data_IF_582744123286
#
_entry.id   IF_582744123286
#
_cell.length_a   1.000
_cell.length_b   1.000
_cell.length_c   1.000
_cell.angle_alpha   90.00
_cell.angle_beta   90.00
_cell.angle_gamma   90.00
#
_symmetry.space_group_name_H-M   'P 1'
#
loop_
_entity.id
_entity.type
_entity.pdbx_description
1 polymer ?
#
# COMPACT_ATOMS: atom_id res chain seq x y z
N UNK A 1 -34.49 -2.09 -0.11
CA UNK A 1 -35.34 -1.42 1.53
C UNK A 1 -34.56 -1.71 2.66
N UNK A 2 -34.80 -1.14 3.51
CA UNK A 2 -33.89 -1.48 4.77
C UNK A 2 -35.40 -1.99 5.84
N UNK A 3 -35.37 -2.76 6.86
CA UNK A 3 -36.14 -3.21 7.85
C UNK A 3 -35.56 -3.37 9.04
N UNK A 4 -36.18 -2.43 10.11
CA UNK A 4 -35.16 -2.87 11.87
C UNK A 4 -36.46 -3.85 12.13
N UNK A 5 -35.95 -4.62 13.01
CA UNK A 5 -37.23 -5.43 13.95
C UNK A 5 -36.57 -5.90 14.94
N UNK A 6 -37.32 -6.56 15.85
CA UNK A 6 -36.91 -7.00 16.93
C UNK A 6 -35.82 -8.43 17.03
N UNK A 7 -35.76 -8.47 15.78
CA UNK A 7 -34.93 -9.59 15.55
C UNK A 7 -33.15 -9.31 14.94
N UNK A 8 -33.11 -8.10 14.26
CA UNK A 8 -31.95 -7.64 14.28
C UNK A 8 -32.35 -6.65 12.56
N UNK A 9 -31.75 -6.80 11.06
CA UNK A 9 -32.02 -5.42 10.32
C UNK A 9 -32.45 -6.90 9.36
N UNK A 10 -33.15 -6.48 8.31
CA UNK A 10 -33.55 -7.13 7.23
C UNK A 10 -33.29 -6.25 5.76
N UNK A 11 -33.20 -6.39 4.06
CA UNK A 11 -32.87 -5.66 3.20
C UNK A 11 -33.63 -6.84 2.21
N UNK A 12 -34.29 -5.73 1.63
CA UNK A 12 -34.98 -6.08 0.00
C UNK A 12 -34.42 -5.57 -0.88
N UNK A 13 -34.22 -6.16 -1.61
CA UNK A 13 -33.82 -5.86 -3.08
C UNK A 13 -34.78 -5.71 -4.15
N UNK A 14 -35.96 -6.07 -4.11
CA UNK A 14 -37.34 -6.14 -5.17
C UNK A 14 -38.48 -5.37 -4.18
N UNK A 15 -38.62 -4.44 -3.80
CA UNK A 15 -38.93 -3.58 -3.10
C UNK A 15 -40.52 -4.19 -2.09
N UNK A 16 -39.74 -5.11 -1.51
CA UNK A 16 -40.06 -5.76 -0.11
C UNK A 16 -40.98 -6.84 -0.37
N UNK A 17 -40.95 -7.61 -1.35
CA UNK A 17 -41.37 -8.61 -2.27
C UNK A 17 -40.61 -10.07 -1.18
N UNK A 18 -39.27 -9.97 -1.48
CA UNK A 18 -38.36 -10.89 -0.63
C UNK A 18 -37.35 -10.21 0.55
N UNK A 19 -37.49 -10.88 1.47
CA UNK A 19 -36.55 -10.21 2.77
C UNK A 19 -35.41 -10.98 3.08
N UNK A 20 -33.87 -10.91 3.29
CA UNK A 20 -33.00 -11.67 4.03
C UNK A 20 -32.71 -10.75 4.75
N UNK A 21 -31.83 -11.27 5.83
CA UNK A 21 -31.66 -11.15 6.99
C UNK A 21 -30.19 -10.60 6.48
N UNK A 22 -29.69 -8.70 6.84
CA UNK A 22 -28.37 -8.20 7.05
C UNK A 22 -27.80 -8.33 8.12
N UNK A 23 -26.77 -9.42 8.44
CA UNK A 23 -26.11 -9.75 9.67
C UNK A 23 -24.86 -9.37 9.95
N UNK A 24 -24.04 -9.31 8.80
CA UNK A 24 -22.51 -9.38 8.91
C UNK A 24 -21.86 -9.29 10.58
N UNK A 25 -21.89 -8.23 11.23
CA UNK A 25 -21.12 -8.34 12.65
C UNK A 25 -22.33 -7.87 13.06
N UNK A 26 -23.41 -7.41 12.78
CA UNK A 26 -24.45 -7.07 14.05
C UNK A 26 -25.16 -8.14 14.57
N UNK A 27 -24.83 -7.42 16.26
CA UNK A 27 -25.65 -8.71 16.65
C UNK A 27 -27.28 -8.83 16.34
N UNK A 28 -27.94 -10.45 17.22
CA UNK A 28 -29.31 -10.53 17.24
C UNK A 28 -30.05 -9.34 18.40
N UNK A 29 -30.20 -7.80 17.95
CA UNK A 29 -30.33 -7.24 18.88
C UNK A 29 -31.78 -6.42 18.10
N UNK A 30 -32.86 -5.89 18.76
CA UNK A 30 -33.97 -4.93 18.36
C UNK A 30 -33.54 -3.64 17.62
N UNK A 31 -33.82 -3.41 16.07
CA UNK A 31 -33.31 -2.15 15.52
C UNK A 31 -34.34 -1.30 15.62
N UNK A 32 -34.29 -0.35 16.28
CA UNK A 32 -35.19 1.14 16.40
C UNK A 32 -35.21 1.90 15.74
N UNK A 33 -34.07 2.07 15.22
CA UNK A 33 -33.71 3.51 13.86
C UNK A 33 -32.84 2.81 12.82
N UNK A 34 -33.05 3.59 11.97
CA UNK A 34 -32.58 3.36 10.70
C UNK A 34 -32.44 5.10 10.45
N UNK A 35 -31.32 5.13 9.81
CA UNK A 35 -30.77 6.72 9.18
C UNK A 35 -29.68 6.07 7.69
N UNK A 36 -29.74 6.52 6.93
CA UNK A 36 -28.47 6.83 5.56
C UNK A 36 -28.20 8.26 5.82
N UNK A 37 -26.45 8.08 6.34
CA UNK A 37 -25.94 9.41 5.59
C UNK A 37 -25.72 9.62 4.25
N UNK A 38 -26.29 11.11 3.34
CA UNK A 38 -26.80 10.74 2.28
C UNK A 38 -25.22 10.72 1.59
N UNK A 39 -24.08 12.00 2.34
CA UNK A 39 -22.80 12.56 1.80
C UNK A 39 -21.76 11.25 1.21
N UNK A 40 -22.10 9.96 1.96
CA UNK A 40 -21.32 8.69 1.92
C UNK A 40 -21.63 7.70 1.59
N UNK A 41 -23.32 7.92 1.50
CA UNK A 41 -24.32 6.46 1.33
C UNK A 41 -23.98 5.35 2.75
N UNK A 42 -23.30 5.82 3.74
CA UNK A 42 -23.63 5.10 4.78
C UNK A 42 -24.96 4.82 5.56
N UNK A 43 -25.16 3.48 5.90
CA UNK A 43 -26.23 2.84 6.65
C UNK A 43 -25.91 3.29 8.00
N UNK A 44 -26.68 4.39 9.24
CA UNK A 44 -26.83 4.09 10.74
C UNK A 44 -28.01 3.08 11.02
N UNK A 45 -27.21 2.51 12.07
CA UNK A 45 -28.24 1.43 12.56
C UNK A 45 -28.54 1.32 14.13
N UNK A 46 -29.42 2.34 14.51
CA UNK A 46 -29.40 2.13 16.00
C UNK A 46 -30.14 1.10 16.87
N UNK A 47 -29.51 0.22 17.60
CA UNK A 47 -29.92 -0.40 18.03
C UNK A 47 -30.55 -0.43 19.70
N UNK A 48 -30.87 -1.46 20.45
CA UNK A 48 -31.59 -1.51 21.61
C UNK A 48 -30.81 -2.00 22.31
N UNK A 49 -30.09 -0.97 23.43
CA UNK A 49 -29.25 -1.69 24.64
C UNK A 49 -27.82 -2.09 23.73
N UNK A 50 -27.69 -1.90 22.44
CA UNK A 50 -26.18 -2.67 21.67
C UNK A 50 -25.42 -1.48 21.16
N UNK A 51 -25.86 -0.14 21.65
CA UNK A 51 -25.30 0.61 20.70
C UNK A 51 -25.67 0.99 19.55
N UNK A 52 -24.90 1.46 18.63
CA UNK A 52 -24.98 1.83 17.18
C UNK A 52 -23.67 1.00 16.28
N UNK A 53 -24.52 0.99 14.94
CA UNK A 53 -23.70 -0.11 13.82
C UNK A 53 -23.59 1.16 12.83
N UNK A 54 -22.48 0.75 12.02
CA UNK A 54 -22.30 1.63 10.84
C UNK A 54 -22.04 0.79 9.69
N UNK A 55 -23.17 0.50 8.54
CA UNK A 55 -22.74 0.05 6.95
C UNK A 55 -22.11 0.94 6.65
N UNK A 56 -20.95 0.98 6.16
CA UNK A 56 -19.66 1.92 5.16
C UNK A 56 -20.51 1.93 3.82
N UNK A 57 -21.25 2.97 2.74
CA UNK A 57 -21.41 2.30 1.40
C UNK A 57 -21.98 1.56 1.20
N UNK A 58 -23.50 1.77 1.34
CA UNK A 58 -24.51 0.76 0.81
C UNK A 58 -24.73 0.91 -0.92
N UNK A 59 -23.86 1.74 -1.77
CA UNK A 59 -24.25 1.86 -2.75
C UNK A 59 -24.19 0.94 -4.06
N UNK A 60 -23.01 -0.24 -3.70
CA UNK A 60 -22.61 -1.32 -4.48
C UNK A 60 -23.86 -1.86 -3.80
N UNK A 61 -24.57 -2.02 -2.62
CA UNK A 61 -25.92 -3.07 -2.63
C UNK A 61 -27.30 -2.06 -3.17
N UNK A 62 -27.40 -1.12 -3.71
CA UNK A 62 -28.45 -0.24 -4.59
C UNK A 62 -27.87 -0.66 -6.07
N UNK A 63 -26.72 -0.92 -6.15
CA UNK A 63 -26.77 -1.69 -7.88
C UNK A 63 -26.19 -2.18 -8.31
N UNK A 64 -26.34 -3.48 -7.16
CA UNK A 64 -26.27 -5.28 -7.04
C UNK A 64 -27.64 -5.30 -7.21
N UNK A 65 -29.11 -4.75 -6.94
CA UNK A 65 -30.26 -4.98 -6.77
C UNK A 65 -30.77 -4.27 -8.34
N UNK A 66 -30.41 -2.88 -8.93
CA UNK A 66 -30.75 -2.60 -10.16
C UNK A 66 -30.35 -3.23 -11.03
N UNK A 67 -28.85 -3.95 -11.17
CA UNK A 67 -28.08 -4.24 -12.33
C UNK A 67 -27.60 -5.47 -12.55
N UNK A 68 -27.76 -6.03 -11.16
CA UNK A 68 -27.14 -7.61 -11.24
C UNK A 68 -28.37 -8.35 -10.96
N UNK A 69 -28.94 -8.11 -9.89
CA UNK A 69 -29.93 -9.25 -9.13
C UNK A 69 -30.74 -9.18 -10.23
N UNK A 70 -31.18 -8.36 -11.16
CA UNK A 70 -32.43 -8.43 -11.65
C UNK A 70 -32.21 -8.83 -13.61
N UNK A 71 -30.51 -8.97 -13.35
CA UNK A 71 -30.30 -9.32 -15.35
C UNK A 71 -30.56 -10.91 -15.12
N UNK A 72 -30.89 -11.24 -16.38
CA UNK A 72 -31.03 -12.57 -16.84
C UNK A 72 -30.44 -13.19 -18.13
N UNK A 73 -29.03 -13.65 -18.29
CA UNK A 73 -28.79 -14.16 -17.44
C UNK A 73 -27.71 -13.21 -16.58
N UNK A 74 -27.93 -13.34 -14.99
CA UNK A 74 -27.13 -12.61 -14.32
C UNK A 74 -25.42 -12.94 -14.62
N UNK A 75 -24.45 -11.31 -14.61
CA UNK A 75 -23.35 -11.60 -14.95
C UNK A 75 -22.26 -12.05 -14.06
N UNK A 76 -21.54 -13.01 -14.58
CA UNK A 76 -20.01 -13.47 -14.11
C UNK A 76 -19.62 -12.30 -12.97
N UNK A 77 -19.15 -11.31 -13.81
CA UNK A 77 -18.59 -10.22 -12.56
C UNK A 77 -19.43 -9.13 -13.39
N UNK A 78 -19.12 -7.81 -12.19
CA UNK A 78 -19.53 -6.58 -12.01
C UNK A 78 -18.22 -5.85 -11.56
N UNK A 79 -18.29 -4.45 -11.88
CA UNK A 79 -17.34 -3.69 -10.95
C UNK A 79 -18.21 -2.65 -10.55
N UNK A 80 -18.77 -2.49 -9.54
CA UNK A 80 -19.56 -1.45 -8.98
C UNK A 80 -18.89 0.38 -9.56
N UNK A 81 -20.23 0.86 -9.50
CA UNK A 81 -19.48 2.74 -9.44
C UNK A 81 -19.33 3.03 -8.08
N UNK A 82 -17.73 3.89 -7.71
CA UNK A 82 -17.09 3.91 -7.27
C UNK A 82 -17.64 5.45 -6.38
N UNK A 83 -17.41 5.88 -5.56
CA UNK A 83 -17.73 7.18 -4.79
C UNK A 83 -16.13 7.96 -4.98
N UNK A 84 -16.27 8.96 -4.58
CA UNK A 84 -15.08 9.98 -4.98
C UNK A 84 -14.07 9.27 -3.32
N UNK A 85 -13.31 9.78 -3.53
CA UNK A 85 -12.31 9.34 -2.23
C UNK A 85 -11.19 10.64 -2.35
N UNK A 86 -11.18 10.88 -0.87
CA UNK A 86 -10.13 12.07 -0.22
C UNK A 86 -9.09 11.73 0.07
N UNK A 87 -7.44 12.65 -0.50
CA UNK A 87 -6.49 12.57 -0.20
C UNK A 87 -6.67 13.04 1.51
N UNK A 88 -7.07 12.61 2.32
CA UNK A 88 -6.69 12.60 3.82
C UNK A 88 -5.60 12.77 4.36
N UNK A 89 -5.03 13.75 5.42
CA UNK A 89 -4.18 13.63 6.22
C UNK A 89 -4.52 12.09 7.27
N UNK A 90 -3.84 11.61 6.73
CA UNK A 90 -4.00 10.07 8.00
C UNK A 90 -3.46 10.33 9.65
N UNK A 91 -4.01 11.41 10.44
CA UNK A 91 -3.38 11.62 11.79
C UNK A 91 -3.94 10.15 12.56
N UNK A 92 -2.26 10.07 12.77
CA UNK A 92 -2.13 8.67 14.26
C UNK A 92 -3.13 8.85 15.06
N UNK A 93 -3.93 7.97 15.25
CA UNK A 93 -4.83 7.97 16.27
C UNK A 93 -3.54 7.57 17.53
N UNK A 94 -3.86 8.96 18.45
CA UNK A 94 -3.47 8.90 19.86
C UNK A 94 -3.53 7.88 20.51
N UNK A 95 -2.62 6.48 20.68
CA UNK A 95 -2.94 5.29 21.58
C UNK A 95 -3.62 5.51 22.62
N UNK A 96 -4.55 6.25 23.11
CA UNK A 96 -5.23 5.73 24.09
C UNK A 96 -5.02 4.80 24.73
N UNK A 97 -4.53 4.36 26.24
CA UNK A 97 -4.61 3.53 26.84
C UNK A 97 -5.75 2.07 26.46
N UNK A 98 -5.70 1.21 25.91
CA UNK A 98 -6.09 0.04 25.55
C UNK A 98 -7.56 0.24 24.14
N UNK A 99 -7.71 -0.81 24.03
CA UNK A 99 -9.08 -0.81 23.44
C UNK A 99 -10.39 0.11 23.91
N UNK A 100 -10.70 1.03 23.20
CA UNK A 100 -12.47 1.69 23.55
C UNK A 100 -13.48 0.72 23.52
N UNK A 101 -13.59 -0.01 24.42
CA UNK A 101 -14.88 -0.80 24.46
C UNK A 101 -16.37 -0.35 23.52
N UNK A 102 -16.32 0.96 23.79
CA UNK A 102 -17.11 1.82 23.42
C UNK A 102 -17.14 2.47 21.58
N UNK A 103 -15.46 2.40 21.16
CA UNK A 103 -15.53 3.10 19.65
C UNK A 103 -15.35 1.45 18.67
N UNK A 104 -15.95 2.12 17.56
CA UNK A 104 -16.04 1.59 16.81
C UNK A 104 -14.51 1.83 15.29
N UNK A 105 -13.97 0.60 14.60
CA UNK A 105 -12.99 0.90 13.93
C UNK A 105 -13.27 1.80 13.04
N UNK A 106 -12.50 3.25 12.36
CA UNK A 106 -13.01 3.64 11.32
C UNK A 106 -12.91 2.83 9.81
N UNK A 107 -13.48 3.27 8.97
CA UNK A 107 -13.49 2.86 7.36
C UNK A 107 -11.32 2.65 7.42
N UNK A 108 -11.45 1.95 6.38
CA UNK A 108 -9.97 1.46 5.77
C UNK A 108 -9.45 3.15 4.92
N UNK A 109 -8.62 3.86 5.07
CA UNK A 109 -8.80 4.74 4.51
C UNK A 109 -8.22 4.25 2.99
N UNK A 110 -8.37 5.51 1.80
CA UNK A 110 -8.72 5.08 0.68
C UNK A 110 -9.73 5.57 -0.10
N UNK A 111 -9.59 4.62 -1.56
CA UNK A 111 -10.97 4.65 -2.42
C UNK A 111 -11.60 3.35 -2.68
N UNK A 112 -12.61 2.80 -2.38
CA UNK A 112 -13.50 1.75 -1.63
C UNK A 112 -13.41 1.13 -3.50
N UNK A 113 -13.00 -0.16 -3.56
CA UNK A 113 -13.54 -1.00 -5.01
C UNK A 113 -14.04 -2.01 -4.66
N UNK A 114 -15.55 -1.70 -4.89
CA UNK A 114 -16.48 -3.02 -4.48
C UNK A 114 -16.28 -3.98 -6.19
N UNK A 115 -15.89 -5.19 -6.47
CA UNK A 115 -17.03 -5.81 -6.90
C UNK A 115 -17.49 -6.99 -6.73
N UNK A 116 -18.34 -7.88 -8.16
CA UNK A 116 -19.12 -8.86 -7.80
C UNK A 116 -18.07 -10.09 -8.44
N UNK A 117 -18.61 -11.33 -7.77
CA UNK A 117 -18.46 -12.14 -8.39
C UNK A 117 -19.68 -13.59 -8.91
N UNK A 118 -19.96 -14.11 -9.48
CA UNK A 118 -21.19 -14.90 -9.77
C UNK A 118 -20.65 -15.95 -9.18
N UNK A 119 -19.29 -16.45 -9.75
CA UNK A 119 -18.89 -18.23 -9.31
C UNK A 119 -17.25 -17.75 -8.77
N UNK A 120 -16.59 -18.52 -8.08
CA UNK A 120 -15.04 -18.23 -7.53
C UNK A 120 -14.17 -17.97 -9.00
N UNK A 121 -13.60 -17.20 -9.03
CA UNK A 121 -12.26 -16.85 -10.04
C UNK A 121 -11.36 -17.74 -10.06
N UNK A 122 -11.29 -18.06 -11.73
CA UNK A 122 -9.83 -19.19 -11.94
C UNK A 122 -8.63 -18.91 -11.71
N UNK A 123 -8.60 -17.87 -12.14
CA UNK A 123 -7.14 -16.96 -12.00
C UNK A 123 -7.33 -15.83 -11.34
N UNK A 124 -6.26 -15.30 -10.88
CA UNK A 124 -5.54 -14.17 -9.77
C UNK A 124 -6.51 -12.69 -10.68
N UNK A 125 -7.75 -12.74 -9.43
CA UNK A 125 -8.40 -11.49 -9.97
C UNK A 125 -7.49 -10.12 -9.45
N UNK A 126 -7.31 -9.47 -10.10
CA UNK A 126 -6.33 -8.02 -10.92
C UNK A 126 -6.71 -6.75 -10.68
N UNK A 127 -6.42 -5.88 -9.70
CA UNK A 127 -7.07 -4.29 -10.11
C UNK A 127 -6.05 -3.54 -10.56
N UNK A 128 -6.18 -3.00 -11.07
CA UNK A 128 -5.01 -1.54 -12.08
C UNK A 128 -5.65 -0.22 -11.79
N UNK A 129 -4.90 0.44 -11.36
CA UNK A 129 -5.26 2.01 -10.91
C UNK A 129 -4.53 2.12 -12.27
N UNK A 130 -4.81 3.22 -12.66
CA UNK A 130 -4.60 3.84 -14.28
C UNK A 130 -4.85 5.30 -14.48
N UNK A 131 -3.54 6.29 -14.72
CA UNK A 131 -3.91 7.59 -14.91
C UNK A 131 -4.77 8.00 -16.23
N UNK A 132 -5.29 8.67 -16.70
CA UNK A 132 -6.01 9.37 -17.97
C UNK A 132 -5.39 9.06 -19.14
N UNK A 133 -4.20 8.92 -18.85
CA UNK A 133 -3.52 8.54 -19.80
C UNK A 133 -3.11 6.92 -20.40
N UNK A 134 -3.38 6.15 -19.22
CA UNK A 134 -3.67 4.88 -19.45
C UNK A 134 -2.44 3.81 -18.92
N UNK A 135 -1.56 4.68 -17.84
CA UNK A 135 -0.30 4.67 -17.41
C UNK A 135 -0.78 3.94 -15.93
N UNK A 136 -0.22 2.70 -15.89
CA UNK A 136 -0.45 2.02 -14.39
C UNK A 136 -0.19 2.68 -13.45
N UNK A 137 -0.77 2.83 -12.20
CA UNK A 137 0.03 3.37 -11.03
C UNK A 137 -0.25 3.04 -9.89
N UNK A 138 -0.76 1.77 -10.09
CA UNK A 138 -0.97 1.25 -8.80
C UNK A 138 -1.63 0.06 -9.23
N UNK A 139 -1.18 -1.20 -8.81
CA UNK A 139 -1.47 -3.17 -9.06
C UNK A 139 -2.12 -3.52 -7.62
N UNK A 140 -3.60 -3.84 -7.71
CA UNK A 140 -4.37 -4.65 -6.55
C UNK A 140 -4.41 -5.89 -6.93
N UNK A 141 -4.10 -7.02 -5.88
CA UNK A 141 -4.86 -8.09 -5.93
C UNK A 141 -6.07 -8.06 -4.76
N UNK A 142 -7.19 -8.50 -5.89
CA UNK A 142 -8.39 -9.08 -5.71
C UNK A 142 -8.76 -10.47 -5.25
N UNK A 143 -10.32 -10.57 -4.13
CA UNK A 143 -10.34 -11.71 -4.14
C UNK A 143 -10.90 -12.41 -5.38
N UNK A 144 -10.99 -13.70 -4.97
CA UNK A 144 -11.35 -14.91 -6.25
C UNK A 144 -12.83 -15.07 -5.43
N UNK A 145 -13.43 -14.66 -4.59
CA UNK A 145 -14.20 -15.30 -4.18
C UNK A 145 -15.88 -15.04 -4.91
N UNK A 146 -16.77 -15.91 -5.10
CA UNK A 146 -18.49 -15.58 -5.26
C UNK A 146 -19.24 -14.48 -3.95
N UNK A 147 -19.66 -13.62 -4.85
CA UNK A 147 -20.46 -12.72 -4.37
C UNK A 147 -19.79 -11.08 -3.80
N UNK A 148 -20.31 -10.48 -3.46
CA UNK A 148 -19.42 -8.87 -3.03
C UNK A 148 -18.21 -9.07 -2.51
N UNK A 149 -17.07 -8.28 -3.28
CA UNK A 149 -15.94 -8.62 -2.66
C UNK A 149 -15.21 -6.69 -2.59
N UNK A 150 -14.33 -6.90 -2.20
CA UNK A 150 -14.02 -5.24 -1.58
C UNK A 150 -12.50 -5.15 -1.49
N UNK A 151 -12.03 -4.38 -2.30
CA UNK A 151 -10.18 -3.97 -2.13
C UNK A 151 -10.08 -2.42 -1.81
N UNK A 152 -9.27 -2.05 -0.44
CA UNK A 152 -9.03 -0.82 -0.44
C UNK A 152 -7.81 -0.35 -1.68
N UNK A 153 -8.08 0.41 -2.23
CA UNK A 153 -6.80 1.43 -2.55
C UNK A 153 -5.96 2.64 -1.50
N UNK A 154 -5.10 2.92 -1.52
CA UNK A 154 -4.28 4.06 -0.23
C UNK A 154 -4.41 4.91 -0.77
N UNK A 155 -4.84 5.47 -2.03
CA UNK A 155 -4.09 6.44 -2.91
C UNK A 155 -2.62 6.79 -3.09
N UNK A 156 -2.10 5.88 -3.11
CA UNK A 156 -0.59 5.70 -3.59
C UNK A 156 -0.30 5.14 -4.52
N UNK A 157 0.63 5.50 -5.42
CA UNK A 157 1.28 5.03 -6.46
C UNK A 157 2.70 3.48 -6.10
N UNK A 158 2.72 2.80 -6.68
CA UNK A 158 3.83 1.65 -6.50
C UNK A 158 4.65 2.05 -5.36
N UNK A 159 4.30 1.24 -4.13
CA UNK A 159 5.97 0.95 -3.48
C UNK A 159 7.15 1.11 -3.85
N UNK A 160 8.07 1.49 -3.30
CA UNK A 160 9.69 0.99 -3.58
C UNK A 160 9.87 -0.50 -3.74
N UNK A 161 10.90 -0.86 -4.17
CA UNK A 161 11.66 -2.16 -4.29
C UNK A 161 11.84 -2.33 -2.71
N UNK A 162 12.23 -3.90 -2.52
CA UNK A 162 12.40 -4.21 -1.12
C UNK A 162 14.29 -4.90 -0.90
N UNK A 163 14.79 -4.22 -0.66
CA UNK A 163 16.75 -4.36 -0.50
C UNK A 163 16.34 -6.21 0.24
N UNK A 164 17.12 -6.88 -0.51
CA UNK A 164 17.28 -8.68 -0.14
C UNK A 164 18.44 -8.34 0.26
N UNK A 165 19.23 -8.35 1.56
CA UNK A 165 20.38 -8.91 2.24
C UNK A 165 20.71 -10.07 1.69
N UNK A 166 21.35 -10.63 0.69
CA UNK A 166 21.99 -12.24 0.89
C UNK A 166 23.14 -12.32 1.32
N UNK A 167 23.71 -11.85 2.49
CA UNK A 167 24.78 -12.08 3.07
C UNK A 167 24.82 -11.77 4.32
N UNK A 168 25.48 -12.49 5.72
CA UNK A 168 25.71 -11.93 6.91
C UNK A 168 26.69 -11.07 7.00
N UNK A 169 26.38 -9.84 7.76
CA UNK A 169 27.08 -8.66 8.20
C UNK A 169 28.83 -8.89 8.94
N UNK A 170 29.68 -8.27 8.31
CA UNK A 170 31.14 -8.57 8.13
C UNK A 170 31.45 -9.05 9.86
N UNK A 171 31.48 -9.60 10.21
CA UNK A 171 32.25 -10.01 12.11
C UNK A 171 31.30 -10.68 12.88
N UNK A 172 29.83 -10.76 12.09
CA UNK A 172 28.51 -10.79 12.36
C UNK A 172 27.96 -12.40 12.56
N UNK A 173 28.87 -13.68 12.63
CA UNK A 173 27.60 -14.78 11.80
C UNK A 173 26.69 -15.75 12.45
N UNK A 174 26.47 -14.93 13.80
CA UNK A 174 24.76 -15.46 14.37
C UNK A 174 23.85 -14.32 13.82
N UNK A 175 23.80 -13.57 12.89
CA UNK A 175 22.83 -12.29 12.26
C UNK A 175 22.37 -13.40 10.61
N UNK A 176 21.60 -14.13 11.03
CA UNK A 176 20.93 -15.09 10.47
C UNK A 176 20.37 -14.40 9.29
N UNK A 177 20.06 -15.36 7.26
CA UNK A 177 19.24 -14.95 6.86
C UNK A 177 17.81 -15.54 6.71
N UNK A 178 16.71 -15.10 6.64
CA UNK A 178 15.69 -15.74 6.75
C UNK A 178 15.25 -16.91 6.30
N UNK A 179 14.19 -17.31 5.76
CA UNK A 179 13.69 -19.01 5.27
C UNK A 179 13.80 -18.83 4.10
N UNK A 180 13.48 -17.54 3.25
CA UNK A 180 14.04 -17.10 1.92
C UNK A 180 15.30 -17.25 1.18
N UNK A 181 16.49 -17.17 2.27
CA UNK A 181 17.92 -17.32 2.16
C UNK A 181 18.19 -15.53 2.01
N UNK A 182 17.51 -14.44 2.51
CA UNK A 182 17.58 -13.34 2.20
C UNK A 182 16.76 -12.57 4.05
N UNK A 183 17.87 -11.43 4.08
CA UNK A 183 17.47 -10.98 5.47
C UNK A 183 16.97 -9.36 5.22
N UNK A 184 15.89 -8.34 5.73
CA UNK A 184 15.55 -7.05 5.31
C UNK A 184 16.69 -6.41 5.42
N UNK A 185 16.77 -5.20 4.94
CA UNK A 185 17.25 -4.15 5.32
C UNK A 185 16.78 -3.06 6.33
N UNK A 186 17.14 -3.45 7.36
CA UNK A 186 16.52 -3.17 8.64
C UNK A 186 17.23 -1.46 9.77
N UNK A 187 16.29 -0.35 9.38
CA UNK A 187 17.33 0.61 10.65
C UNK A 187 16.30 0.95 11.58
N UNK A 188 16.05 1.20 12.73
CA UNK A 188 15.16 0.91 14.07
C UNK A 188 14.68 3.20 13.63
N UNK A 189 16.14 4.10 13.86
CA UNK A 189 15.77 4.79 13.85
C UNK A 189 15.71 6.25 13.14
N UNK A 190 15.83 5.39 11.56
CA UNK A 190 15.10 6.09 10.49
C UNK A 190 14.23 5.40 10.29
N UNK A 191 12.43 6.15 9.87
CA UNK A 191 11.78 5.75 9.68
C UNK A 191 11.64 5.38 7.91
N UNK A 192 12.56 4.67 7.62
CA UNK A 192 12.89 4.05 6.20
C UNK A 192 11.53 3.49 5.99
N UNK A 193 10.61 2.57 6.65
CA UNK A 193 9.53 2.22 6.39
C UNK A 193 8.50 3.55 5.28
N UNK A 194 8.61 4.25 5.82
CA UNK A 194 7.31 5.78 5.44
C UNK A 194 8.52 6.04 4.18
N UNK A 195 9.18 6.44 3.73
CA UNK A 195 10.26 6.48 2.53
C UNK A 195 10.06 5.23 1.08
N UNK A 196 9.37 3.80 2.04
CA UNK A 196 9.31 2.90 1.13
C UNK A 196 8.01 2.55 0.48
N UNK A 197 7.01 3.41 0.88
CA UNK A 197 5.68 3.74 0.76
C UNK A 197 5.26 4.47 -0.65
N UNK A 198 4.76 3.99 -1.69
CA UNK A 198 4.25 4.53 -2.70
C UNK A 198 3.98 6.52 -2.72
N UNK A 199 4.55 7.26 -3.21
CA UNK A 199 3.60 8.68 -3.03
C UNK A 199 2.14 8.47 -3.02
N UNK A 200 1.70 9.89 -2.81
CA UNK A 200 -0.08 9.81 -2.88
C UNK A 200 0.10 10.28 -4.21
N UNK A 201 -1.24 10.30 -4.44
CA UNK A 201 -1.57 10.43 -5.88
C UNK A 201 -1.95 11.97 -5.61
N UNK A 202 -1.88 12.64 -6.97
CA UNK A 202 -2.29 14.22 -7.24
C UNK A 202 -3.82 13.92 -6.74
N UNK A 203 -4.38 14.56 -6.39
CA UNK A 203 -6.35 15.07 -6.52
C UNK A 203 -6.46 15.36 -7.95
N UNK A 204 -7.23 14.03 -8.46
CA UNK A 204 -7.31 14.13 -10.28
C UNK A 204 -8.30 13.14 -10.44
N UNK A 205 -8.76 12.88 -11.73
CA UNK A 205 -9.62 11.26 -11.98
C UNK A 205 -8.64 10.50 -12.29
N UNK A 206 -8.96 9.06 -12.13
CA UNK A 206 -8.29 8.02 -12.18
C UNK A 206 -9.18 6.62 -12.47
N UNK A 207 -8.74 5.99 -13.71
CA UNK A 207 -9.87 4.58 -14.06
C UNK A 207 -8.94 3.65 -13.21
N UNK A 208 -10.26 2.73 -12.66
CA UNK A 208 -10.10 1.84 -12.05
C UNK A 208 -10.54 0.25 -12.91
N UNK A 209 -9.75 0.06 -13.52
CA UNK A 209 -9.76 -1.62 -14.16
C UNK A 209 -9.93 -3.22 -13.37
N UNK A 210 -10.43 -3.59 -13.32
CA UNK A 210 -10.69 -4.86 -12.51
C UNK A 210 -10.29 -5.98 -13.78
N UNK A 211 -9.72 -6.72 -13.75
CA UNK A 211 -8.88 -8.00 -14.35
C UNK A 211 -9.89 -9.40 -14.01
N UNK A 212 -11.07 -9.85 -14.72
CA UNK A 212 -10.86 -11.39 -13.84
C UNK A 212 -11.35 -12.42 -15.30
N UNK A 213 -10.54 -13.52 -15.24
CA UNK A 213 -10.15 -14.44 -15.87
C UNK A 213 -9.88 -13.80 -17.38
N UNK A 214 -10.79 -13.51 -18.27
CA UNK A 214 -11.48 -13.24 -19.81
C UNK A 214 -11.72 -12.10 -19.88
N UNK A 215 -12.53 -11.32 -18.26
CA UNK A 215 -13.19 -10.34 -18.56
C UNK A 215 -12.44 -9.10 -17.94
N UNK A 216 -12.72 -7.71 -18.31
CA UNK A 216 -12.27 -6.84 -18.11
C UNK A 216 -13.48 -5.45 -17.88
N UNK A 217 -13.15 -4.88 -16.85
CA UNK A 217 -14.13 -3.86 -16.86
C UNK A 217 -13.55 -2.46 -16.34
N UNK A 218 -14.29 -1.60 -16.37
CA UNK A 218 -13.26 0.01 -16.18
C UNK A 218 -14.25 0.98 -15.98
N UNK A 219 -14.13 1.42 -14.35
CA UNK A 219 -14.69 2.53 -14.24
C UNK A 219 -13.88 3.78 -13.40
N UNK A 220 -14.27 4.91 -13.76
CA UNK A 220 -13.72 6.04 -12.49
C UNK A 220 -14.03 6.48 -11.68
N UNK A 221 -12.88 7.27 -10.70
CA UNK A 221 -12.61 7.16 -9.16
C UNK A 221 -11.96 8.81 -9.57
N UNK A 222 -13.28 9.55 -8.69
CA UNK A 222 -12.31 10.98 -8.64
C UNK A 222 -11.87 10.76 -7.05
N UNK A 223 -10.48 11.49 -7.11
CA UNK A 223 -9.59 11.59 -5.65
C UNK A 223 -9.74 12.81 -5.69
N UNK A 224 -10.08 13.85 -4.14
CA UNK A 224 -10.56 15.17 -4.11
C UNK A 224 -9.36 15.41 -3.24
N UNK A 225 -9.07 16.74 -3.49
CA UNK A 225 -8.38 17.14 -2.17
C UNK A 225 -8.91 17.27 -1.02
N UNK A 226 -8.63 17.29 0.63
CA UNK A 226 -8.75 17.25 1.42
C UNK A 226 -8.97 18.74 1.92
N UNK A 227 -10.64 18.73 1.81
CA UNK A 227 -10.70 20.74 2.15
C UNK A 227 -9.90 21.37 3.58
N UNK A 228 -9.67 20.72 4.34
CA UNK A 228 -8.72 21.56 5.36
C UNK A 228 -7.04 21.38 4.85
N UNK A 229 -7.10 20.84 3.93
CA UNK A 229 -5.36 21.28 3.84
C UNK A 229 -5.27 22.70 2.70
N UNK A 230 -4.63 23.57 3.32
CA UNK A 230 -4.12 24.41 2.74
C UNK A 230 -3.41 24.46 1.42
N UNK A 231 -2.44 23.52 1.30
CA UNK A 231 -1.69 23.37 0.16
C UNK A 231 -2.56 23.16 -1.57
N UNK A 232 -1.83 24.11 -2.20
CA UNK A 232 -2.91 24.18 -4.00
C UNK A 232 -2.66 22.49 -3.91
N UNK A 233 -3.54 22.98 -5.04
CA UNK A 233 -3.16 21.77 -6.61
C UNK A 233 -1.57 21.46 -6.75
N UNK A 234 -1.32 22.84 -7.35
CA UNK A 234 -0.03 23.33 -7.89
C UNK A 234 1.20 22.61 -7.07
N UNK A 235 1.41 23.26 -5.63
CA UNK A 235 2.42 22.35 -4.69
C UNK A 235 1.90 20.78 -4.56
N UNK A 236 0.71 20.54 -4.31
CA UNK A 236 0.72 18.67 -4.26
C UNK A 236 1.37 18.19 -5.87
N UNK A 237 1.48 18.77 -7.09
CA UNK A 237 1.68 17.82 -7.94
C UNK A 237 3.23 18.16 -7.53
N UNK A 238 4.02 19.10 -7.48
CA UNK A 238 5.22 19.55 -7.31
C UNK A 238 5.86 18.48 -6.06
N UNK A 239 5.21 18.67 -5.14
CA UNK A 239 5.26 17.51 -4.18
C UNK A 239 5.57 15.98 -4.52
N UNK A 240 4.71 15.70 -5.06
CA UNK A 240 3.90 14.12 -5.82
C UNK A 240 5.39 13.78 -6.59
N UNK A 241 6.00 15.04 -7.34
CA UNK A 241 6.69 14.28 -8.79
C UNK A 241 8.06 14.40 -7.96
N UNK A 242 8.11 15.08 -7.03
CA UNK A 242 9.71 14.91 -6.57
C UNK A 242 10.08 13.57 -5.68
N UNK A 243 8.80 13.08 -4.97
CA UNK A 243 8.61 11.99 -4.14
C UNK A 243 8.67 10.96 -5.59
N UNK A 244 8.54 11.01 -6.74
CA UNK A 244 8.27 10.00 -7.62
C UNK A 244 9.56 9.83 -8.27
N UNK A 245 10.23 10.67 -8.30
CA UNK A 245 11.88 11.21 -8.96
C UNK A 245 12.71 9.86 -7.53
N UNK A 246 12.25 10.06 -6.34
CA UNK A 246 13.33 9.70 -5.17
C UNK A 246 12.95 8.30 -5.07
N UNK A 247 11.01 8.00 -5.47
CA UNK A 247 10.86 6.67 -5.44
C UNK A 247 11.93 5.91 -6.72
N UNK A 248 11.99 6.35 -7.91
CA UNK A 248 12.56 5.61 -8.81
C UNK A 248 13.90 5.85 -8.55
N UNK A 249 14.61 6.81 -8.01
CA UNK A 249 16.25 6.64 -7.29
C UNK A 249 16.43 6.06 -6.39
N UNK A 250 15.50 5.22 -5.44
CA UNK A 250 15.18 4.29 -4.57
C UNK A 250 15.59 3.22 -4.80
N UNK A 251 13.81 3.04 -5.93
CA UNK A 251 14.40 1.50 -6.70
C UNK A 251 15.53 1.12 -7.69
N UNK A 252 16.10 1.97 -8.54
CA UNK A 252 17.63 2.07 -9.04
C UNK A 252 18.38 1.65 -7.76
N UNK A 253 18.82 2.04 -6.81
CA UNK A 253 19.58 1.70 -5.44
C UNK A 253 19.26 0.24 -4.95
N UNK A 254 17.86 -0.45 -5.14
CA UNK A 254 17.74 -1.64 -4.50
C UNK A 254 18.15 -2.32 -5.65
N UNK A 255 17.81 -2.23 -6.70
CA UNK A 255 18.42 -2.93 -8.18
C UNK A 255 19.96 -3.59 -7.78
N UNK A 256 20.61 -2.10 -7.31
CA UNK A 256 22.13 -2.10 -7.27
C UNK A 256 22.42 -3.14 -6.36
N UNK A 257 21.44 -2.80 -5.02
CA UNK A 257 21.84 -3.44 -3.74
C UNK A 257 21.95 -5.26 -4.30
N UNK A 258 20.76 -5.42 -4.33
CA UNK A 258 19.91 -6.39 -4.61
C UNK A 258 21.22 -7.46 -6.20
N UNK A 259 21.59 -6.91 -6.76
CA UNK A 259 22.64 -7.59 -7.78
C UNK A 259 24.28 -7.42 -6.86
N UNK A 260 24.53 -6.57 -6.00
CA UNK A 260 25.77 -6.52 -5.59
C UNK A 260 25.84 -7.66 -4.29
N UNK A 261 24.51 -8.12 -3.76
CA UNK A 261 24.01 -8.88 -2.98
C UNK A 261 24.39 -10.57 -3.74
N UNK A 262 23.70 -10.29 -5.00
CA UNK A 262 23.93 -11.76 -5.34
C UNK A 262 25.40 -12.37 -5.42
N UNK A 263 25.99 -10.97 -6.07
CA UNK A 263 27.89 -11.41 -6.50
C UNK A 263 28.46 -11.70 -5.32
N UNK A 264 27.78 -11.41 -4.15
CA UNK A 264 28.51 -11.63 -2.63
C UNK A 264 27.78 -12.54 -1.98
N UNK A 265 26.92 -13.20 -2.46
CA UNK A 265 26.61 -14.55 -2.05
C UNK A 265 27.24 -15.23 -2.73
N UNK A 266 27.42 -15.47 -3.54
CA UNK A 266 28.07 -16.33 -4.85
C UNK A 266 29.05 -16.15 -4.51
N UNK A 267 30.45 -15.34 -4.28
CA UNK A 267 31.77 -15.19 -4.01
C UNK A 267 32.12 -15.79 -2.59
N UNK A 268 31.00 -16.01 -1.34
CA UNK A 268 31.33 -16.22 -0.22
C UNK A 268 31.07 -17.72 -0.34
N UNK A 269 30.18 -18.35 -1.00
CA UNK A 269 30.02 -20.14 -1.25
C UNK A 269 31.31 -20.28 -2.20
N UNK A 270 31.84 -19.72 -2.86
CA UNK A 270 32.41 -20.31 -4.40
C UNK A 270 34.11 -20.10 -3.50
N UNK A 271 34.45 -19.20 -2.65
CA UNK A 271 35.87 -19.08 -2.15
C UNK A 271 36.35 -19.94 -1.46
N UNK A 272 35.56 -20.54 -0.33
CA UNK A 272 36.31 -22.06 0.24
C UNK A 272 35.95 -23.20 -0.52
N UNK A 273 36.15 -23.16 -1.60
CA UNK A 273 35.87 -24.53 -2.96
C UNK A 273 37.14 -24.11 -3.81
N UNK A 274 37.45 -22.72 -4.26
CA UNK A 274 38.57 -22.54 -4.71
C UNK A 274 40.09 -23.47 -4.46
N UNK A 275 40.74 -24.48 -5.77
CA UNK A 275 41.95 -25.31 -4.86
C UNK A 275 43.04 -24.26 -5.62
N UNK A 276 42.86 -23.67 -6.67
CA UNK A 276 44.15 -22.62 -7.17
C UNK A 276 43.88 -21.83 -6.55
N UNK A 277 45.12 -20.96 -6.19
CA UNK A 277 45.53 -20.06 -5.31
C UNK A 277 45.54 -18.65 -6.20
N UNK A 278 45.58 -18.63 -7.92
CA UNK A 278 45.22 -17.51 -8.19
C UNK A 278 44.13 -17.35 -8.38
N UNK A 279 43.34 -18.32 -8.38
CA UNK A 279 41.81 -18.36 -8.70
C UNK A 279 40.73 -17.14 -7.17
N UNK A 280 41.55 -18.23 -6.07
CA UNK A 280 41.17 -17.58 -4.63
C UNK A 280 41.63 -16.21 -4.58
N UNK A 281 43.09 -15.60 -5.55
CA UNK A 281 42.96 -14.21 -5.05
C UNK A 281 42.07 -13.21 -5.91
N UNK A 282 41.98 -14.16 -7.28
CA UNK A 282 41.04 -13.30 -8.02
C UNK A 282 39.22 -13.30 -7.23
N UNK A 283 39.39 -13.90 -6.39
CA UNK A 283 38.02 -14.08 -6.45
C UNK A 283 37.59 -13.06 -4.98
N UNK A 284 38.61 -13.47 -3.92
CA UNK A 284 38.77 -11.92 -3.18
C UNK A 284 38.95 -10.60 -3.71
N UNK A 285 39.84 -10.67 -4.62
CA UNK A 285 39.90 -8.93 -5.22
C UNK A 285 38.19 -8.79 -5.51
N UNK A 286 37.59 -9.31 -6.55
CA UNK A 286 36.27 -9.74 -6.63
C UNK A 286 35.43 -9.20 -5.35
N UNK A 287 35.38 -9.98 -4.25
CA UNK A 287 34.22 -9.58 -3.16
C UNK A 287 34.71 -8.76 -2.34
N UNK A 288 36.02 -7.89 -2.56
CA UNK A 288 36.35 -6.48 -1.90
C UNK A 288 36.05 -5.32 -2.65
N UNK A 289 35.83 -5.56 -3.86
CA UNK A 289 35.21 -4.52 -4.98
C UNK A 289 33.45 -4.63 -4.66
N UNK A 290 33.14 -5.91 -4.31
CA UNK A 290 31.15 -6.02 -3.92
C UNK A 290 31.16 -5.42 -2.89
N UNK A 291 32.10 -5.41 -2.02
CA UNK A 291 31.65 -5.00 -0.93
C UNK A 291 31.95 -3.50 -0.53
N UNK A 292 32.77 -2.87 -1.35
CA UNK A 292 33.21 -1.34 -1.26
C UNK A 292 31.58 -0.76 -2.25
N UNK A 293 31.42 -1.37 -3.27
CA UNK A 293 30.00 -0.96 -3.66
C UNK A 293 29.40 -0.74 -3.09
N UNK A 294 28.66 -2.15 -2.30
CA UNK A 294 27.80 -2.61 -1.21
C UNK A 294 28.03 -1.21 -0.49
N UNK A 295 29.33 -0.66 0.41
CA UNK A 295 29.34 0.14 1.32
C UNK A 295 29.20 1.36 0.93
N UNK A 296 29.25 1.77 -0.26
CA UNK A 296 28.88 3.05 -0.90
C UNK A 296 26.40 3.38 -1.01
N UNK A 297 26.67 2.10 -1.08
CA UNK A 297 24.86 1.97 -1.04
C UNK A 297 24.53 1.81 0.45
N UNK A 298 24.49 1.31 1.27
CA UNK A 298 24.18 0.87 2.69
C UNK A 298 25.35 0.69 3.34
N UNK A 299 25.05 0.47 5.09
CA UNK A 299 25.92 -0.12 5.84
C UNK A 299 26.05 -1.80 6.28
N UNK A 300 27.17 -2.14 4.91
CA UNK A 300 27.46 -4.13 5.13
C UNK A 300 27.32 -4.44 6.57
N UNK A 301 27.51 -3.50 7.77
CA UNK A 301 27.47 -4.31 9.21
C UNK A 301 25.77 -4.05 10.24
N UNK A 302 25.15 -3.50 9.57
CA UNK A 302 23.65 -3.40 9.62
C UNK A 302 23.04 -5.15 10.31
N UNK A 303 23.00 -5.68 11.48
CA UNK A 303 22.63 -6.42 12.07
C UNK A 303 20.98 -6.86 12.04
N UNK A 304 20.31 -5.45 12.43
CA UNK A 304 18.88 -5.66 12.50
C UNK A 304 18.39 -4.90 13.95
N UNK A 305 19.36 -5.18 14.63
CA UNK A 305 19.43 -4.48 15.89
C UNK A 305 19.10 -2.76 16.13
N UNK A 306 18.45 -2.10 16.96
CA UNK A 306 18.04 -0.66 16.83
C UNK A 306 19.61 -0.20 17.53
N UNK A 307 20.34 -0.61 18.13
CA UNK A 307 21.70 -0.17 18.24
C UNK A 307 22.77 0.19 16.95
N UNK A 308 22.38 -0.17 15.86
CA UNK A 308 23.06 -0.47 14.75
C UNK A 308 23.18 1.56 14.24
N UNK A 309 22.00 2.07 14.45
CA UNK A 309 21.81 3.23 13.98
C UNK A 309 22.55 4.33 14.43
N UNK A 310 23.53 3.96 15.93
CA UNK A 310 24.31 4.91 16.58
C UNK A 310 25.88 4.36 15.81
N UNK A 311 25.94 3.86 15.47
CA UNK A 311 27.29 2.94 15.21
C UNK A 311 28.16 3.24 13.76
N UNK A 312 27.31 3.56 12.82
CA UNK A 312 27.57 4.47 11.27
C UNK A 312 26.68 5.20 10.69
N UNK A 313 26.81 5.84 9.58
CA UNK A 313 26.20 6.87 9.26
C UNK A 313 25.99 6.19 8.32
N UNK A 314 24.28 6.90 7.93
CA UNK A 314 23.62 6.55 6.95
C UNK A 314 24.65 6.46 5.58
N UNK A 315 24.19 5.76 4.42
CA UNK A 315 24.52 5.46 3.29
C UNK A 315 23.98 6.24 2.36
N UNK A 316 23.84 5.80 1.27
CA UNK A 316 23.14 6.41 -0.21
C UNK A 316 21.53 6.40 0.03
N UNK A 317 21.05 4.60 0.07
CA UNK A 317 20.03 4.14 0.43
C UNK A 317 18.98 5.04 1.50
N UNK A 318 19.86 5.10 2.70
CA UNK A 318 18.93 5.89 4.00
C UNK A 318 18.81 7.01 3.78
N UNK A 319 19.61 7.55 2.80
CA UNK A 319 19.65 9.10 2.39
C UNK A 319 18.67 9.27 2.04
N UNK A 320 18.44 8.84 0.87
CA UNK A 320 17.45 8.47 -0.18
C UNK A 320 16.22 7.98 0.81
N UNK A 321 15.64 7.78 1.37
CA UNK A 321 14.92 7.04 2.19
C UNK A 321 14.24 8.21 3.23
N UNK A 322 15.35 8.77 3.43
CA UNK A 322 15.12 9.72 4.76
C UNK A 322 14.10 10.78 4.43
N UNK A 323 14.77 11.01 3.02
CA UNK A 323 14.46 12.29 2.42
C UNK A 323 12.75 12.24 1.46
N UNK A 324 12.86 10.75 1.18
CA UNK A 324 11.22 10.45 0.13
C UNK A 324 10.46 10.51 1.65
N UNK A 325 10.76 10.06 2.67
CA UNK A 325 9.95 10.03 4.23
C UNK A 325 9.59 11.62 4.42
N UNK A 326 10.12 12.77 4.39
CA UNK A 326 10.28 13.63 4.76
C UNK A 326 9.17 14.44 3.79
N UNK A 327 9.24 13.65 2.27
CA UNK A 327 8.04 14.40 1.44
C UNK A 327 6.30 13.69 1.36
N UNK A 328 6.68 12.25 1.86
CA UNK A 328 5.64 11.38 1.71
C UNK A 328 4.95 11.14 2.75
N UNK A 329 5.88 10.66 4.24
CA UNK A 329 5.57 10.05 5.37
C UNK A 329 4.32 11.04 6.33
N UNK A 330 4.82 12.18 6.33
CA UNK A 330 3.91 13.13 7.43
C UNK A 330 2.85 13.75 6.86
N UNK A 331 2.22 13.61 5.99
CA UNK A 331 0.47 13.31 5.08
C UNK A 331 0.31 14.94 4.89
N UNK A 332 1.01 16.00 5.00
CA UNK A 332 1.01 17.49 4.98
C UNK A 332 1.09 17.91 3.31
N UNK A 333 0.51 18.64 3.07
CA UNK A 333 0.41 18.93 1.42
C UNK A 333 1.30 20.54 1.63
N UNK A 334 2.39 20.30 0.76
CA UNK A 334 3.00 21.56 1.07
C UNK A 334 4.37 21.28 -0.28
N UNK A 335 4.89 22.79 -0.66
CA UNK A 335 5.77 22.94 -2.10
C UNK A 335 6.67 22.52 -1.35
N UNK A 336 7.84 21.47 -1.62
CA UNK A 336 9.26 20.83 -1.33
C UNK A 336 9.99 22.01 -1.66
N UNK A 337 10.88 22.11 -0.35
CA UNK A 337 11.71 23.14 -0.10
C UNK A 337 12.79 23.41 -0.96
N UNK A 338 13.50 24.47 -0.98
CA UNK A 338 14.63 24.50 -1.87
C UNK A 338 16.07 23.33 -1.54
N UNK A 339 16.09 23.17 -0.25
CA UNK A 339 17.05 22.32 0.03
C UNK A 339 16.61 20.93 0.45
N UNK A 340 15.75 20.66 0.47
CA UNK A 340 15.22 18.75 -0.17
C UNK A 340 15.18 19.26 -1.23
N UNK A 341 15.19 19.78 -2.88
CA UNK A 341 15.38 19.84 -4.26
C UNK A 341 16.75 19.62 -4.07
N UNK A 342 17.58 19.88 -3.71
CA UNK A 342 19.21 20.69 -3.43
C UNK A 342 19.76 19.29 -3.35
N UNK A 343 19.14 18.48 -1.87
CA UNK A 343 19.39 17.36 -1.50
C UNK A 343 19.26 15.83 -2.62
N UNK A 344 17.61 16.30 -2.79
CA UNK A 344 17.66 14.87 -4.32
C UNK A 344 18.58 15.29 -5.27
N UNK A 345 18.93 16.10 -5.61
CA UNK A 345 20.48 16.23 -7.00
C UNK A 345 21.45 15.69 -6.43
N UNK A 346 21.97 15.83 -5.02
CA UNK A 346 22.70 15.59 -4.74
C UNK A 346 23.49 14.07 -4.32
N UNK A 347 21.78 13.47 -4.16
CA UNK A 347 21.81 12.31 -3.95
C UNK A 347 21.66 11.48 -5.30
N UNK A 348 21.24 12.03 -6.06
CA UNK A 348 20.70 11.78 -7.80
C UNK A 348 22.44 11.31 -7.97
N UNK A 349 22.75 12.40 -8.31
CA UNK A 349 24.33 12.40 -8.66
C UNK A 349 25.36 11.18 -8.00
N UNK A 350 25.53 11.00 -6.79
CA UNK A 350 25.91 10.01 -5.62
C UNK A 350 25.50 8.82 -6.71
N UNK A 351 24.10 8.32 -6.59
CA UNK A 351 23.86 7.34 -7.07
C UNK A 351 23.98 6.79 -9.11
N UNK A 352 24.19 7.74 -9.47
CA UNK A 352 24.99 8.35 -10.64
C UNK A 352 26.12 7.33 -10.87
N UNK A 353 27.23 7.86 -9.78
CA UNK A 353 28.63 7.41 -9.66
C UNK A 353 28.87 6.33 -9.35
N UNK A 354 28.02 5.59 -8.78
CA UNK A 354 28.26 3.96 -8.17
C UNK A 354 27.49 2.88 -8.83
N UNK A 355 26.68 3.53 -10.19
CA UNK A 355 26.43 2.73 -11.45
C UNK A 355 27.21 2.60 -12.08
#
# INVERSE_FOLDING_TARGET
LYLGVDNGLYVSFDDGQNWMQLRNNLPPAPVYWLEIQERFDDLVVGTYGRGYYILDNIAPLREYAQEVAVSNPQPRAHLFSLRNAYRFHEQQSIKTDGPSLNSGKNPAYGAEINYFLKDTAQQKVEIQILSQQDEIIRTLKGSNKTGVNRVMWDLRYEPTFKPKLKTTPPGRPWVQLGGEGWRPLVTWDLDLMRGQYGPKVVPDSYKVKLIVDDMEFTREVTVLKDPRSEGTLEQIREQVEVSLELRDAMNLAVSMINAVEDVRSELDSLIPQLKNESDRIQARDLSRKARNISGSLYDIHLTGAREDAFRSPMQLYGRLSALASDLTGHGVDFQPTDQQREVGVILNDRLKKVK
#
